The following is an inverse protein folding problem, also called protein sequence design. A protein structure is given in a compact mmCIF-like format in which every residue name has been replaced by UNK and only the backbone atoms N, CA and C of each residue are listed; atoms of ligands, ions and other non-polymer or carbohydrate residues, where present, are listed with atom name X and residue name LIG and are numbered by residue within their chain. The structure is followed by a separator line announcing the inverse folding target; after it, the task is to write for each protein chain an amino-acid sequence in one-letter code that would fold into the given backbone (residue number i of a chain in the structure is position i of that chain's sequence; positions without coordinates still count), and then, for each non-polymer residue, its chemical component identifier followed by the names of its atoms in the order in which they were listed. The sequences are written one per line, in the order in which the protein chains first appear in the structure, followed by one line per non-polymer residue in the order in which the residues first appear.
data_IF_800219424896
#
_entry.id   IF_800219424896
#
_cell.length_a   1.000
_cell.length_b   1.000
_cell.length_c   1.000
_cell.angle_alpha   90.00
_cell.angle_beta   90.00
_cell.angle_gamma   90.00
#
_symmetry.space_group_name_H-M   'P 1'
#
loop_
_entity.id
_entity.type
_entity.pdbx_description
1 polymer ?
#
# COMPACT_ATOMS: atom_id res chain seq x y z
N UNK A 1 -54.60 -13.53 15.80
CA UNK A 1 -52.94 -13.31 15.95
C UNK A 1 -52.42 -13.73 14.28
N UNK A 2 -51.90 -12.26 13.84
CA UNK A 2 -51.43 -12.52 12.70
C UNK A 2 -50.02 -11.48 12.63
N UNK A 3 -48.69 -11.82 12.90
CA UNK A 3 -47.06 -11.61 12.34
C UNK A 3 -47.41 -11.10 11.28
N UNK A 4 -46.63 -10.11 10.63
CA UNK A 4 -45.81 -9.83 9.19
C UNK A 4 -44.93 -10.89 9.15
N UNK A 5 -44.25 -11.03 8.04
CA UNK A 5 -42.92 -11.67 7.58
C UNK A 5 -42.36 -10.50 7.59
N UNK A 6 -40.61 -10.60 8.84
CA UNK A 6 -39.76 -9.59 8.29
C UNK A 6 -39.22 -10.13 6.60
N UNK A 7 -39.73 -9.31 6.22
CA UNK A 7 -38.26 -8.83 4.51
C UNK A 7 -36.87 -8.78 5.01
N UNK A 8 -36.25 -10.26 5.27
CA UNK A 8 -34.82 -9.76 4.75
C UNK A 8 -34.32 -9.85 3.83
N UNK A 9 -34.31 -8.40 3.83
CA UNK A 9 -33.25 -8.02 2.48
C UNK A 9 -32.17 -9.01 2.29
N UNK A 10 -31.80 -9.62 0.94
CA UNK A 10 -30.99 -10.16 0.77
C UNK A 10 -29.41 -9.81 1.27
N UNK A 11 -28.59 -10.55 1.69
CA UNK A 11 -27.15 -10.35 2.01
C UNK A 11 -25.84 -10.01 1.57
N UNK A 12 -26.49 -10.37 0.20
CA UNK A 12 -26.15 -9.86 -1.04
C UNK A 12 -25.64 -8.00 -1.38
N UNK A 13 -26.70 -7.49 -0.76
CA UNK A 13 -27.19 -5.58 -0.47
C UNK A 13 -26.35 -5.42 0.59
N UNK A 14 -26.15 -6.00 1.73
CA UNK A 14 -25.41 -5.54 2.98
C UNK A 14 -23.57 -5.68 2.92
N UNK A 15 -23.45 -6.96 1.70
CA UNK A 15 -22.04 -7.02 1.50
C UNK A 15 -21.47 -5.66 0.55
N UNK A 16 -22.60 -5.22 -0.72
CA UNK A 16 -22.10 -4.19 -1.52
C UNK A 16 -22.13 -2.44 -0.90
N UNK A 17 -23.08 -2.39 0.84
CA UNK A 17 -22.72 -1.27 1.15
C UNK A 17 -21.45 -0.61 2.21
N UNK A 18 -20.98 -2.00 2.31
CA UNK A 18 -19.47 -2.05 2.98
C UNK A 18 -18.25 -1.78 2.01
N UNK A 19 -18.48 -2.08 1.01
CA UNK A 19 -17.60 -1.88 -0.40
C UNK A 19 -17.67 -0.11 -0.37
N UNK A 20 -17.40 0.98 0.62
CA UNK A 20 -17.77 1.91 0.19
C UNK A 20 -16.09 2.08 -0.85
N UNK A 21 -16.42 2.50 -1.61
CA UNK A 21 -15.21 2.81 -2.12
C UNK A 21 -14.32 3.67 -2.04
N UNK A 22 -13.41 3.13 -1.26
CA UNK A 22 -11.91 3.94 -1.06
C UNK A 22 -11.40 4.27 -2.33
N UNK A 23 -11.33 6.01 -2.46
CA UNK A 23 -10.57 6.14 -3.50
C UNK A 23 -9.51 5.20 -3.84
N UNK A 24 -8.98 4.95 -5.37
CA UNK A 24 -8.01 4.11 -5.67
C UNK A 24 -6.86 5.10 -5.44
N UNK A 25 -5.69 4.95 -4.97
CA UNK A 25 -4.84 5.37 -4.86
C UNK A 25 -4.36 6.21 -5.82
N UNK A 26 -3.82 7.25 -6.35
CA UNK A 26 -3.27 8.12 -7.43
C UNK A 26 -1.89 8.05 -7.36
N UNK A 27 -1.42 8.17 -8.64
CA UNK A 27 0.12 7.76 -9.13
C UNK A 27 0.70 8.95 -8.17
N UNK A 28 0.15 9.98 -8.19
CA UNK A 28 1.25 10.74 -6.87
C UNK A 28 0.88 10.17 -5.57
N UNK A 29 0.06 9.91 -4.96
CA UNK A 29 -0.20 9.18 -4.00
C UNK A 29 0.61 7.76 -3.46
N UNK A 30 0.55 6.95 -4.86
CA UNK A 30 1.77 6.18 -4.55
C UNK A 30 3.31 6.61 -4.73
N UNK A 31 3.28 7.72 -5.46
CA UNK A 31 4.77 8.44 -5.52
C UNK A 31 4.78 9.33 -4.19
N UNK A 32 4.30 9.64 -3.18
CA UNK A 32 4.09 10.32 -1.95
C UNK A 32 4.92 9.20 -0.86
N UNK A 33 4.46 7.99 -1.14
CA UNK A 33 4.96 6.53 -0.50
C UNK A 33 6.82 6.53 -0.20
N UNK A 34 7.33 7.30 -1.41
CA UNK A 34 8.73 7.08 -1.40
C UNK A 34 9.60 8.37 -0.73
N UNK A 35 8.70 9.26 -0.68
CA UNK A 35 9.80 10.09 0.43
C UNK A 35 10.33 10.06 1.64
N UNK A 36 9.42 9.26 2.63
CA UNK A 36 10.29 8.52 3.81
C UNK A 36 11.53 7.85 3.64
N UNK A 37 11.02 6.42 2.08
CA UNK A 37 12.27 5.86 1.95
C UNK A 37 13.32 6.31 1.43
N UNK A 38 13.28 7.59 0.72
CA UNK A 38 14.30 8.77 0.28
C UNK A 38 14.98 9.27 1.21
N UNK A 39 13.95 9.64 2.27
CA UNK A 39 14.79 10.48 3.78
C UNK A 39 15.99 9.07 4.51
N UNK A 40 14.62 8.13 4.34
CA UNK A 40 16.12 6.91 5.17
C UNK A 40 17.25 6.77 4.35
N UNK A 41 16.91 7.05 3.03
CA UNK A 41 18.26 6.39 1.67
C UNK A 41 19.50 7.59 2.50
N UNK A 42 18.78 8.96 2.21
CA UNK A 42 19.70 10.21 2.75
C UNK A 42 20.38 9.92 3.77
N UNK A 43 19.71 9.67 4.91
CA UNK A 43 20.20 9.26 6.09
C UNK A 43 20.99 8.74 6.47
N UNK A 44 21.26 7.11 5.95
CA UNK A 44 21.72 6.06 5.97
C UNK A 44 22.98 6.46 5.21
N UNK A 45 23.02 6.84 3.66
CA UNK A 45 24.28 7.42 3.29
C UNK A 45 24.76 8.73 3.85
N UNK A 46 24.84 9.41 4.73
CA UNK A 46 25.07 10.21 5.46
C UNK A 46 26.28 9.61 6.33
N UNK A 47 25.95 8.40 7.55
CA UNK A 47 26.73 7.74 8.57
C UNK A 47 27.19 6.73 7.78
N UNK A 48 27.42 6.52 6.19
CA UNK A 48 27.77 5.26 5.45
C UNK A 48 29.70 5.59 5.48
N UNK A 49 30.33 4.57 5.97
CA UNK A 49 31.69 4.89 5.92
C UNK A 49 32.50 3.58 5.24
N UNK A 50 31.72 2.66 5.10
CA UNK A 50 32.62 1.43 5.20
C UNK A 50 31.91 0.93 3.15
N UNK A 51 32.92 0.27 2.23
CA UNK A 51 32.42 0.33 1.24
C UNK A 51 30.93 -1.43 1.10
N UNK A 52 31.18 -1.94 2.58
CA UNK A 52 29.99 -3.01 2.87
C UNK A 52 28.47 -1.91 2.72
N UNK A 53 28.17 -0.21 3.61
CA UNK A 53 27.32 0.12 4.02
C UNK A 53 27.01 0.68 2.35
N UNK A 54 27.85 0.81 1.31
CA UNK A 54 28.02 1.96 -0.08
C UNK A 54 27.16 0.56 -0.71
N UNK A 55 27.36 -0.78 -0.88
CA UNK A 55 26.78 -1.46 -0.85
C UNK A 55 25.00 -1.83 -0.94
N UNK A 56 25.23 -2.03 0.43
CA UNK A 56 23.46 -1.73 1.07
C UNK A 56 22.68 -0.53 0.64
N UNK A 57 23.68 0.52 0.29
CA UNK A 57 22.86 1.89 -0.23
C UNK A 57 22.31 1.52 -2.03
N UNK A 58 23.12 1.29 -2.43
CA UNK A 58 23.03 0.84 -4.01
C UNK A 58 21.95 0.05 -4.15
N UNK A 59 21.72 -1.55 -3.10
CA UNK A 59 20.63 -2.31 -2.92
C UNK A 59 19.42 -1.56 -3.20
N UNK A 60 19.31 -0.62 -2.05
CA UNK A 60 18.49 -0.04 -1.25
C UNK A 60 18.13 0.61 -2.30
N UNK A 61 18.59 1.79 -3.09
CA UNK A 61 18.21 2.72 -4.40
C UNK A 61 18.03 1.99 -4.92
N UNK A 62 18.48 0.44 -5.90
CA UNK A 62 17.85 0.10 -6.62
C UNK A 62 16.79 -0.63 -6.84
N UNK A 63 15.98 -1.06 -4.97
CA UNK A 63 14.95 -1.26 -4.82
C UNK A 63 13.79 -0.50 -5.39
N UNK A 64 14.40 0.94 -4.39
CA UNK A 64 13.16 2.18 -4.91
C UNK A 64 13.00 2.46 -6.45
N UNK A 65 14.01 2.67 -7.31
CA UNK A 65 14.07 2.25 -8.40
C UNK A 65 12.95 1.81 -9.22
N UNK A 66 13.41 0.86 -8.85
CA UNK A 66 12.44 -0.71 -9.01
C UNK A 66 10.81 -0.30 -9.41
N UNK A 67 10.98 0.14 -7.81
CA UNK A 67 9.47 0.06 -7.11
C UNK A 67 8.47 1.47 -8.02
N UNK A 68 9.57 2.71 -8.13
CA UNK A 68 9.42 3.84 -8.33
C UNK A 68 8.63 3.41 -10.30
N UNK A 69 9.37 3.02 -11.03
CA UNK A 69 8.50 2.04 -12.01
C UNK A 69 7.96 1.36 -12.30
N UNK A 70 7.46 0.60 -11.22
CA UNK A 70 6.74 -0.25 -11.39
C UNK A 70 5.11 0.54 -10.79
N UNK A 71 4.69 1.73 -10.45
CA UNK A 71 4.07 2.88 -10.33
C UNK A 71 3.28 3.08 -11.67
N UNK A 72 4.42 3.38 -12.41
CA UNK A 72 3.97 3.96 -13.70
C UNK A 72 3.69 2.55 -15.03
N UNK A 73 3.93 1.66 -14.69
CA UNK A 73 4.20 0.57 -15.59
C UNK A 73 2.43 -0.27 -15.12
N UNK A 74 2.29 -0.35 -13.77
CA UNK A 74 0.99 -0.60 -13.20
C UNK A 74 0.66 0.16 -12.12
N UNK A 75 -0.11 0.76 -12.67
CA UNK A 75 -0.66 2.29 -11.66
C UNK A 75 -1.85 0.91 -10.94
N UNK A 76 -2.30 -0.11 -10.62
CA UNK A 76 -3.22 -0.98 -9.91
C UNK A 76 -1.85 -1.58 -9.07
N UNK A 77 -1.76 -1.58 -8.07
CA UNK A 77 -0.65 -2.60 -7.21
C UNK A 77 -1.29 -3.99 -7.25
N UNK A 78 -0.50 -4.82 -7.66
CA UNK A 78 -0.45 -5.80 -8.08
C UNK A 78 -1.06 -6.80 -6.80
N UNK A 79 -0.59 -6.18 -5.71
CA UNK A 79 -0.36 -6.78 -4.44
C UNK A 79 -1.40 -5.69 -3.62
N UNK A 80 -2.46 -5.31 -4.16
CA UNK A 80 -3.22 -4.26 -3.17
C UNK A 80 -3.12 -4.93 -1.47
N UNK A 81 -2.74 -4.08 -0.78
CA UNK A 81 -2.66 -4.57 0.13
C UNK A 81 -3.99 -4.89 1.02
N UNK A 82 -4.39 -5.93 1.69
CA UNK A 82 -5.52 -6.73 1.46
C UNK A 82 -6.57 -5.82 2.68
N UNK A 83 -6.04 -5.15 3.72
CA UNK A 83 -6.25 -4.10 4.37
C UNK A 83 -5.45 -3.18 5.23
N UNK A 84 -5.58 -2.15 4.90
CA UNK A 84 -4.91 -0.83 5.73
C UNK A 84 -4.84 -0.54 6.84
N UNK A 85 -4.47 -0.67 8.21
CA UNK A 85 -4.91 -0.63 9.48
C UNK A 85 -3.60 0.50 9.72
N UNK A 86 -3.98 1.37 11.03
CA UNK A 86 -3.71 2.37 11.18
C UNK A 86 -2.44 2.58 11.92
N UNK A 87 -1.75 1.12 11.82
CA UNK A 87 -0.33 0.35 12.60
C UNK A 87 0.73 0.40 11.74
N UNK A 88 0.09 0.68 9.94
CA UNK A 88 0.96 -0.17 9.06
C UNK A 88 1.42 -1.33 8.92
N UNK A 89 0.75 -2.39 7.60
CA UNK A 89 0.30 -3.14 6.41
C UNK A 89 0.87 -4.63 7.62
N UNK A 90 -0.44 -5.26 7.16
CA UNK A 90 -0.06 -7.12 7.34
C UNK A 90 -0.72 -7.63 6.32
N UNK A 91 -0.27 -8.71 5.93
CA UNK A 91 -0.99 -9.39 4.76
C UNK A 91 -1.25 -10.77 5.84
N UNK A 92 -2.26 -11.78 5.37
CA UNK A 92 -2.61 -12.75 5.72
C UNK A 92 -2.99 -13.58 4.52
N UNK A 93 -2.31 -14.36 4.37
CA UNK A 93 -2.48 -15.54 3.61
C UNK A 93 -3.02 -15.74 2.21
#
# INVERSE_FOLDING_TARGET
MTHPPAHRLPAQQRRASRAALRPRPTVADQLERFTPRFDELIHRARLATTTADFDELEETATAIARDLRAVFRSPTPRAAPLFVTAAGKGAMF
#
